data_IF_322954628755
#
_entry.id   IF_322954628755
#
_cell.length_a   1.000
_cell.length_b   1.000
_cell.length_c   1.000
_cell.angle_alpha   90.00
_cell.angle_beta   90.00
_cell.angle_gamma   90.00
#
_symmetry.space_group_name_H-M   'P 1'
#
loop_
_entity.id
_entity.type
_entity.pdbx_description
1 polymer ?
#
# COMPACT_ATOMS: atom_id res chain seq x y z
N UNK A 1 44.44 -12.64 11.62
CA UNK A 1 44.57 -12.06 10.29
C UNK A 1 43.59 -11.11 9.55
N UNK A 2 44.18 -9.91 9.79
CA UNK A 2 42.80 -8.97 9.25
C UNK A 2 41.71 -8.48 9.25
N UNK A 3 40.51 -8.22 10.69
CA UNK A 3 39.10 -7.44 10.10
C UNK A 3 39.40 -6.59 9.67
N UNK A 4 38.60 -5.59 8.90
CA UNK A 4 38.20 -4.78 8.14
C UNK A 4 37.01 -4.23 8.86
N UNK A 5 37.13 -3.08 9.54
CA UNK A 5 36.35 -2.27 10.67
C UNK A 5 36.26 -0.99 9.81
N UNK A 6 34.65 -0.60 8.91
CA UNK A 6 34.60 0.63 8.51
C UNK A 6 34.34 1.62 10.12
N UNK A 7 34.88 2.64 10.01
CA UNK A 7 34.58 3.64 10.57
C UNK A 7 34.12 4.69 10.13
N UNK A 8 32.95 5.46 9.97
CA UNK A 8 32.52 6.92 9.68
C UNK A 8 32.87 8.08 10.72
N UNK A 9 33.64 9.38 10.24
CA UNK A 9 33.52 9.93 11.04
C UNK A 9 32.55 11.01 10.22
N UNK A 10 31.79 11.59 11.45
CA UNK A 10 30.93 12.71 11.31
C UNK A 10 32.05 14.32 11.30
N UNK A 11 31.94 14.86 10.47
CA UNK A 11 32.51 15.95 10.37
C UNK A 11 30.92 17.00 9.67
N UNK A 12 30.78 17.82 10.61
CA UNK A 12 30.20 19.15 10.32
C UNK A 12 31.11 20.24 10.16
N UNK A 13 30.90 21.15 9.08
CA UNK A 13 31.19 22.37 8.96
C UNK A 13 31.50 22.94 7.54
N UNK A 14 31.04 23.91 7.12
CA UNK A 14 31.39 25.31 6.70
C UNK A 14 30.36 25.52 6.08
N UNK A 15 29.74 26.98 6.22
CA UNK A 15 29.09 28.01 5.37
C UNK A 15 29.84 29.41 5.17
N UNK A 16 30.14 29.56 3.81
CA UNK A 16 30.81 30.62 3.49
C UNK A 16 31.27 31.31 2.36
N UNK A 17 30.15 31.01 1.41
CA UNK A 17 30.79 31.89 0.08
C UNK A 17 30.04 31.70 -0.92
N UNK A 18 29.27 32.60 -1.72
CA UNK A 18 29.12 33.19 -3.00
C UNK A 18 28.24 33.99 -3.21
N UNK A 19 28.61 35.04 -3.08
CA UNK A 19 28.35 36.58 -3.21
C UNK A 19 29.06 36.70 -4.57
N UNK A 20 28.47 37.36 -5.79
CA UNK A 20 28.75 38.02 -6.76
C UNK A 20 28.21 37.17 -8.11
N UNK A 21 27.91 37.45 -8.79
CA UNK A 21 27.76 38.01 -9.67
C UNK A 21 26.58 38.36 -10.45
N UNK A 22 25.90 39.70 -11.16
CA UNK A 22 25.31 40.08 -11.57
C UNK A 22 24.71 40.34 -13.31
N UNK A 23 23.94 40.49 -13.67
CA UNK A 23 23.34 40.03 -14.99
C UNK A 23 24.36 41.04 -15.91
N UNK A 24 24.24 40.10 -17.48
CA UNK A 24 24.78 40.81 -18.53
C UNK A 24 23.46 40.16 -19.35
N UNK A 25 22.79 41.91 -19.61
CA UNK A 25 21.67 41.81 -20.92
C UNK A 25 21.76 41.26 -22.53
N UNK A 26 20.85 41.28 -23.26
CA UNK A 26 20.57 41.49 -24.13
C UNK A 26 20.25 40.18 -25.65
N UNK A 27 18.95 39.72 -26.09
CA UNK A 27 18.23 40.66 -26.76
C UNK A 27 18.55 40.03 -27.92
N UNK A 28 17.07 39.59 -28.67
CA UNK A 28 17.05 39.52 -29.95
C UNK A 28 16.43 38.64 -31.13
N UNK A 29 16.06 38.10 -31.56
CA UNK A 29 15.16 38.18 -33.19
C UNK A 29 15.20 36.51 -33.79
N UNK A 30 14.74 36.20 -34.64
CA UNK A 30 12.95 36.26 -35.22
C UNK A 30 13.14 35.16 -35.84
N UNK A 31 12.12 34.45 -36.71
CA UNK A 31 11.13 33.96 -37.84
C UNK A 31 12.17 32.89 -38.31
N UNK A 32 11.62 31.52 -38.43
CA UNK A 32 10.86 31.26 -39.36
C UNK A 32 10.33 29.70 -39.54
N UNK A 33 9.33 29.53 -40.58
CA UNK A 33 8.32 28.27 -41.47
C UNK A 33 8.97 26.86 -41.25
N UNK A 34 8.13 25.94 -40.87
CA UNK A 34 7.58 25.10 -42.24
C UNK A 34 6.39 24.62 -41.60
N UNK A 35 5.80 24.67 -42.98
CA UNK A 35 4.43 23.69 -43.63
C UNK A 35 4.89 22.48 -43.85
N UNK A 36 4.19 21.54 -43.70
CA UNK A 36 3.77 20.02 -44.36
C UNK A 36 2.88 19.53 -43.79
N UNK A 37 2.01 19.19 -45.41
CA UNK A 37 1.01 18.55 -45.25
C UNK A 37 0.97 17.21 -46.06
N UNK A 38 -0.16 16.32 -45.90
CA UNK A 38 -0.66 15.36 -46.59
C UNK A 38 -0.01 13.96 -46.09
N UNK A 39 -1.02 12.58 -45.88
CA UNK A 39 -2.38 12.59 -46.05
C UNK A 39 -2.92 11.24 -45.20
N UNK A 40 -3.74 11.01 -45.08
CA UNK A 40 -4.91 9.51 -45.00
C UNK A 40 -4.54 8.58 -45.84
N UNK A 41 -4.64 7.17 -45.10
CA UNK A 41 -4.98 6.42 -45.93
C UNK A 41 -5.66 5.31 -44.90
N UNK A 42 -7.46 5.15 -45.50
CA UNK A 42 -8.34 4.55 -45.70
C UNK A 42 -8.00 2.94 -46.24
N UNK A 43 -8.75 2.14 -45.08
CA UNK A 43 -8.00 0.48 -45.97
C UNK A 43 -9.99 0.37 -44.74
N UNK A 44 -10.75 0.03 -45.41
CA UNK A 44 -11.55 -1.11 -44.89
C UNK A 44 -11.78 -2.43 -45.42
N UNK A 45 -12.07 -3.11 -44.62
CA UNK A 45 -12.72 -5.10 -45.10
C UNK A 45 -12.46 -5.65 -46.28
N UNK A 46 -12.73 -6.66 -46.30
CA UNK A 46 -13.65 -7.70 -45.67
C UNK A 46 -13.05 -8.92 -44.68
N UNK A 47 -14.48 -9.60 -44.10
CA UNK A 47 -15.11 -10.03 -43.89
C UNK A 47 -14.94 -11.85 -44.89
N UNK A 48 -14.93 -12.47 -44.16
CA UNK A 48 -14.93 -14.06 -44.67
C UNK A 48 -15.33 -15.14 -43.76
N UNK A 49 -16.42 -15.50 -43.44
CA UNK A 49 -17.03 -16.66 -43.16
C UNK A 49 -16.12 -17.75 -44.05
N UNK A 50 -15.89 -19.14 -43.27
CA UNK A 50 -16.12 -20.19 -43.67
C UNK A 50 -16.47 -21.28 -42.70
N UNK A 51 -17.09 -21.99 -43.24
CA UNK A 51 -18.49 -23.28 -42.46
C UNK A 51 -17.38 -24.18 -42.18
N UNK A 52 -17.29 -25.09 -41.13
CA UNK A 52 -17.82 -26.55 -40.90
C UNK A 52 -16.52 -27.13 -41.24
N UNK A 53 -16.89 -28.00 -40.03
CA UNK A 53 -16.40 -29.91 -39.89
C UNK A 53 -15.10 -30.77 -40.02
N UNK A 54 -15.23 -31.79 -39.17
CA UNK A 54 -14.71 -32.80 -39.31
C UNK A 54 -13.39 -33.44 -38.00
N UNK A 55 -13.96 -33.88 -37.02
CA UNK A 55 -13.29 -35.17 -36.95
C UNK A 55 -11.62 -36.10 -36.62
N UNK A 56 -11.88 -36.43 -35.42
CA UNK A 56 -10.76 -37.75 -35.26
C UNK A 56 -9.88 -38.24 -35.11
N UNK A 57 -9.06 -38.32 -34.10
CA UNK A 57 -8.51 -39.12 -33.85
C UNK A 57 -7.79 -39.44 -32.45
N UNK A 58 -8.43 -40.47 -31.60
CA UNK A 58 -7.55 -41.54 -30.52
C UNK A 58 -6.33 -41.71 -30.66
N UNK A 59 -5.99 -41.97 -29.93
CA UNK A 59 -4.64 -42.74 -29.63
C UNK A 59 -4.28 -43.22 -28.04
N UNK A 60 -4.56 -44.29 -27.89
CA UNK A 60 -4.63 -45.41 -27.13
C UNK A 60 -3.23 -45.38 -27.14
N UNK A 61 -2.43 -46.52 -26.25
CA UNK A 61 -1.36 -46.86 -26.33
C UNK A 61 0.10 -46.91 -25.74
N UNK A 62 0.84 -47.28 -24.80
CA UNK A 62 0.74 -48.65 -23.82
C UNK A 62 1.53 -48.10 -22.78
N UNK A 63 1.33 -49.34 -22.12
CA UNK A 63 1.92 -49.77 -20.44
C UNK A 63 3.78 -49.90 -21.00
N UNK A 64 4.54 -49.65 -20.18
CA UNK A 64 5.50 -50.18 -19.68
C UNK A 64 5.71 -50.11 -18.23
N UNK A 65 5.15 -51.58 -17.41
CA UNK A 65 5.72 -51.70 -16.07
C UNK A 65 6.80 -52.66 -16.18
N UNK A 66 8.40 -52.33 -15.07
CA UNK A 66 9.03 -53.19 -15.03
C UNK A 66 9.26 -53.65 -13.74
N UNK A 67 9.73 -54.76 -13.27
CA UNK A 67 9.45 -54.97 -11.91
C UNK A 67 10.87 -55.85 -11.21
N UNK A 68 11.39 -55.75 -10.10
CA UNK A 68 12.83 -56.49 -9.99
C UNK A 68 13.98 -55.47 -9.35
N UNK A 69 14.52 -55.75 -8.92
CA UNK A 69 14.67 -56.93 -7.62
C UNK A 69 15.25 -56.49 -6.40
N UNK A 70 15.38 -57.55 -5.62
CA UNK A 70 15.32 -57.50 -3.91
C UNK A 70 16.98 -57.83 -4.11
N UNK A 71 18.08 -57.36 -2.75
CA UNK A 71 18.69 -58.13 -2.33
C UNK A 71 18.94 -57.62 -0.48
N UNK A 72 19.43 -58.31 0.11
CA UNK A 72 19.70 -57.97 1.66
C UNK A 72 20.83 -58.42 2.29
N UNK A 73 21.03 -57.68 3.41
CA UNK A 73 21.80 -58.44 4.67
C UNK A 73 22.95 -58.30 4.53
N UNK A 74 23.97 -57.62 5.56
CA UNK A 74 24.57 -57.93 6.83
C UNK A 74 25.64 -57.15 7.17
N UNK A 75 25.56 -56.45 9.02
CA UNK A 75 26.75 -57.09 9.50
C UNK A 75 27.95 -55.74 10.13
N UNK A 76 27.70 -55.84 11.27
CA UNK A 76 29.01 -55.52 11.68
C UNK A 76 29.08 -53.93 12.30
N UNK A 77 29.06 -53.14 13.47
CA UNK A 77 29.46 -54.01 14.86
C UNK A 77 30.66 -52.14 15.00
N UNK A 78 30.14 -51.61 16.32
CA UNK A 78 30.81 -51.09 17.07
C UNK A 78 32.22 -49.78 16.93
N UNK A 79 31.42 -48.98 17.09
CA UNK A 79 32.18 -48.14 17.99
C UNK A 79 31.25 -46.80 18.81
N UNK A 80 31.48 -47.04 20.20
CA UNK A 80 31.23 -46.09 21.26
C UNK A 80 32.61 -45.15 21.26
N UNK A 81 31.24 -43.84 21.11
CA UNK A 81 32.35 -42.15 21.38
C UNK A 81 31.33 -41.99 22.33
N UNK A 82 31.51 -41.75 23.36
CA UNK A 82 30.83 -40.36 24.50
C UNK A 82 31.39 -39.34 24.22
N UNK A 83 30.58 -38.20 23.09
CA UNK A 83 30.49 -36.93 22.53
C UNK A 83 29.37 -36.15 23.54
N UNK A 84 30.51 -35.47 24.36
CA UNK A 84 29.34 -34.22 24.97
C UNK A 84 28.51 -33.74 24.35
N UNK A 85 27.01 -33.85 24.87
CA UNK A 85 26.43 -32.97 24.96
C UNK A 85 26.42 -31.07 25.31
N UNK A 86 26.95 -30.54 24.25
CA UNK A 86 27.30 -29.33 24.37
C UNK A 86 26.05 -28.19 24.50
N UNK A 87 25.52 -27.90 25.78
CA UNK A 87 24.46 -27.45 26.07
C UNK A 87 24.33 -26.00 25.45
N UNK A 88 23.81 -26.11 24.11
CA UNK A 88 23.62 -24.70 23.30
C UNK A 88 22.88 -23.69 24.23
N UNK A 89 23.74 -22.86 24.67
CA UNK A 89 22.86 -22.12 25.21
C UNK A 89 21.66 -21.45 24.54
N UNK A 90 19.91 -20.90 25.16
CA UNK A 90 19.16 -20.66 24.21
C UNK A 90 19.53 -19.42 24.01
N UNK A 91 19.38 -18.69 22.74
CA UNK A 91 20.21 -17.50 21.80
C UNK A 91 18.64 -16.42 23.06
N UNK A 92 18.90 -15.40 23.15
CA UNK A 92 18.25 -14.26 23.83
C UNK A 92 16.47 -14.28 23.09
N UNK A 93 15.98 -14.53 23.72
CA UNK A 93 14.88 -14.62 22.45
C UNK A 93 14.41 -13.36 22.03
N UNK A 94 13.69 -13.38 20.92
CA UNK A 94 13.68 -12.44 20.38
C UNK A 94 12.74 -10.70 20.73
N UNK A 95 11.94 -11.09 21.63
CA UNK A 95 11.64 -10.42 23.11
C UNK A 95 12.68 -9.53 23.70
N UNK A 96 13.66 -10.34 24.17
CA UNK A 96 14.68 -10.04 24.73
C UNK A 96 15.27 -9.33 24.28
N UNK A 97 15.83 -9.17 22.72
CA UNK A 97 16.26 -8.75 21.64
C UNK A 97 15.34 -7.20 21.63
N UNK A 98 14.60 -6.88 21.32
CA UNK A 98 13.48 -6.15 21.23
C UNK A 98 13.47 -4.89 22.91
N UNK A 99 13.49 -5.36 23.59
CA UNK A 99 13.72 -4.87 24.85
C UNK A 99 14.92 -4.54 25.49
N UNK A 100 15.89 -5.05 24.77
CA UNK A 100 17.22 -4.15 24.70
C UNK A 100 17.46 -2.97 24.26
N UNK A 101 16.87 -3.02 22.99
CA UNK A 101 16.43 -2.01 21.76
C UNK A 101 15.55 -0.74 22.29
N UNK A 102 14.50 -1.27 22.68
CA UNK A 102 13.92 -0.40 23.77
C UNK A 102 14.08 0.45 24.82
N UNK A 103 14.91 -0.44 25.40
CA UNK A 103 15.66 0.48 26.88
C UNK A 103 16.95 1.20 26.33
N UNK A 104 17.57 0.96 25.21
CA UNK A 104 18.82 1.64 24.54
C UNK A 104 17.76 2.90 23.86
N UNK A 105 17.05 2.99 23.50
CA UNK A 105 16.38 4.56 22.49
C UNK A 105 16.31 5.48 24.03
N UNK A 106 15.56 4.35 24.92
CA UNK A 106 14.80 5.41 25.77
C UNK A 106 16.30 6.08 26.87
N UNK A 107 17.33 5.41 26.85
CA UNK A 107 18.79 5.65 27.55
C UNK A 107 19.13 6.78 26.69
N UNK A 108 19.32 6.83 25.48
CA UNK A 108 19.73 7.78 24.13
C UNK A 108 18.79 8.86 24.44
N UNK A 109 17.61 8.67 24.50
CA UNK A 109 16.65 9.88 24.65
C UNK A 109 17.07 11.03 26.20
N UNK A 110 17.32 10.24 26.75
CA UNK A 110 17.21 10.71 28.44
C UNK A 110 18.65 11.57 28.55
N UNK A 111 19.95 11.03 27.66
CA UNK A 111 20.80 11.52 27.32
C UNK A 111 20.96 13.00 26.74
N UNK A 112 20.33 12.95 25.59
CA UNK A 112 19.66 14.05 25.04
C UNK A 112 18.87 15.09 25.69
N UNK A 113 18.12 14.67 26.38
CA UNK A 113 17.28 15.50 27.41
C UNK A 113 18.46 16.15 28.41
N UNK A 114 19.34 15.18 29.34
CA UNK A 114 20.78 16.02 30.06
C UNK A 114 21.76 16.38 29.65
N UNK A 115 21.62 16.28 28.20
CA UNK A 115 22.69 17.25 27.18
C UNK A 115 21.88 18.93 27.14
N UNK A 116 20.75 19.01 26.69
CA UNK A 116 19.72 20.31 26.65
C UNK A 116 20.21 20.92 28.07
N UNK A 117 21.55 21.37 28.43
CA UNK A 117 21.75 22.47 29.80
C UNK A 117 21.07 23.85 29.68
N UNK A 118 20.99 24.74 30.94
CA UNK A 118 20.42 25.91 30.36
C UNK A 118 21.09 26.69 29.82
N UNK A 119 20.99 26.62 28.43
CA UNK A 119 21.99 27.58 28.04
C UNK A 119 21.52 29.18 27.45
N UNK A 120 19.95 29.10 27.52
CA UNK A 120 19.37 30.62 26.94
C UNK A 120 19.52 31.49 28.62
N UNK A 121 20.91 31.81 28.85
CA UNK A 121 21.18 32.98 29.36
C UNK A 121 21.06 34.01 28.25
N UNK A 122 20.13 34.52 27.34
CA UNK A 122 20.46 35.50 26.55
C UNK A 122 21.04 36.56 27.09
N UNK A 123 22.04 37.33 26.77
CA UNK A 123 22.95 38.29 27.06
C UNK A 123 22.22 38.74 25.73
N UNK A 124 20.82 39.63 26.07
CA UNK A 124 20.18 40.56 25.57
C UNK A 124 21.30 41.56 24.97
N UNK A 125 22.64 41.66 24.01
CA UNK A 125 23.09 42.85 23.76
C UNK A 125 22.36 44.17 22.91
N UNK A 126 22.11 45.45 23.60
CA UNK A 126 21.53 46.32 23.05
C UNK A 126 21.27 46.15 21.73
N UNK A 127 22.08 45.66 20.80
CA UNK A 127 21.84 45.45 19.33
C UNK A 127 20.54 44.68 18.84
N UNK A 128 20.30 44.06 19.67
CA UNK A 128 18.90 43.07 18.86
C UNK A 128 17.67 43.84 19.71
N UNK A 129 17.80 44.28 20.58
CA UNK A 129 16.84 45.19 20.92
C UNK A 129 16.18 46.28 19.53
N UNK A 130 17.35 46.72 19.25
CA UNK A 130 17.33 48.18 18.56
C UNK A 130 16.78 47.18 17.30
N UNK A 131 17.34 46.65 16.93
CA UNK A 131 16.98 45.37 15.69
C UNK A 131 15.28 45.22 15.76
N UNK A 132 15.15 44.60 16.71
CA UNK A 132 13.63 44.54 16.96
C UNK A 132 12.52 45.75 16.48
N UNK A 133 13.33 46.55 17.22
CA UNK A 133 12.53 48.48 17.49
C UNK A 133 12.56 48.72 15.83
N UNK A 134 13.47 48.50 15.00
CA UNK A 134 13.43 48.80 13.69
C UNK A 134 12.68 48.04 12.93
N UNK A 135 12.55 46.51 13.15
CA UNK A 135 11.97 45.82 12.36
C UNK A 135 9.87 45.64 12.96
N UNK A 136 9.69 46.68 14.10
CA UNK A 136 8.69 46.82 14.38
C UNK A 136 7.76 47.93 14.35
N UNK A 137 8.72 49.38 13.90
CA UNK A 137 8.59 50.60 13.91
C UNK A 137 8.22 50.06 11.96
N UNK A 138 8.97 49.14 10.51
CA UNK A 138 9.10 49.35 9.34
C UNK A 138 7.62 48.34 9.65
N UNK A 139 7.26 47.07 10.61
CA UNK A 139 5.75 46.56 10.57
C UNK A 139 4.95 47.92 10.72
N UNK A 140 4.76 48.47 11.68
CA UNK A 140 3.46 49.61 12.06
C UNK A 140 3.62 50.59 10.67
N UNK A 141 4.54 50.81 10.25
CA UNK A 141 4.33 52.15 9.16
C UNK A 141 4.03 51.24 7.84
N UNK A 142 4.43 49.67 7.46
CA UNK A 142 3.53 49.14 6.35
C UNK A 142 2.46 49.16 7.29
N UNK A 143 2.14 48.60 8.21
CA UNK A 143 0.44 47.95 8.27
C UNK A 143 -0.16 49.81 8.39
N UNK A 144 0.01 50.47 8.65
CA UNK A 144 -0.47 52.23 8.85
C UNK A 144 -0.80 52.27 7.51
N UNK A 145 0.22 52.23 6.12
CA UNK A 145 0.05 52.10 4.78
C UNK A 145 -0.70 51.60 4.42
N UNK A 146 -0.95 50.06 4.55
CA UNK A 146 -2.21 49.26 3.85
C UNK A 146 -3.59 49.50 4.35
N UNK A 147 -3.54 49.48 5.74
CA UNK A 147 -5.05 50.25 6.24
C UNK A 147 -5.37 51.86 5.82
N UNK A 148 -4.63 52.39 5.31
CA UNK A 148 -4.89 53.78 4.79
C UNK A 148 -5.28 53.46 3.47
N UNK A 149 -5.26 52.65 2.45
CA UNK A 149 -5.28 52.28 1.26
C UNK A 149 -6.68 51.46 1.48
N UNK A 150 -7.42 51.54 2.62
CA UNK A 150 -8.92 50.47 2.63
C UNK A 150 -9.98 51.70 2.86
N UNK A 151 -9.90 52.89 3.22
CA UNK A 151 -10.40 54.12 3.25
C UNK A 151 -10.91 54.78 2.03
N UNK A 152 -10.96 54.05 0.83
CA UNK A 152 -12.12 54.63 -0.07
C UNK A 152 -13.75 53.96 -0.33
N UNK A 153 -14.26 54.89 0.22
CA UNK A 153 -15.75 54.33 0.03
C UNK A 153 -16.27 53.96 -1.52
N UNK A 154 -16.34 52.77 -1.41
CA UNK A 154 -16.57 52.41 -3.42
C UNK A 154 -16.19 50.97 -3.47
N UNK A 155 -17.85 50.76 -3.85
CA UNK A 155 -18.44 49.37 -3.83
C UNK A 155 -17.39 48.48 -3.26
N UNK A 156 -18.30 47.62 -2.55
CA UNK A 156 -18.16 46.31 -1.46
C UNK A 156 -17.91 45.41 -2.74
N UNK A 157 -16.74 44.82 -2.46
CA UNK A 157 -15.95 44.07 -3.72
C UNK A 157 -16.08 42.34 -2.43
N UNK A 158 -17.31 42.04 -3.27
CA UNK A 158 -17.86 40.47 -2.73
C UNK A 158 -16.35 40.12 -1.90
N UNK A 159 -16.18 39.89 -0.59
CA UNK A 159 -15.64 38.86 -0.24
C UNK A 159 -15.54 37.98 -0.35
N UNK A 160 -15.02 37.16 -1.20
CA UNK A 160 -14.93 35.55 -1.36
C UNK A 160 -14.74 35.03 -0.48
N UNK A 161 -15.53 34.64 0.63
CA UNK A 161 -14.89 33.81 1.69
C UNK A 161 -13.88 32.22 1.03
N UNK A 162 -12.52 32.80 1.51
CA UNK A 162 -11.76 31.45 1.04
C UNK A 162 -12.47 30.19 1.64
N UNK A 163 -13.62 29.57 0.75
CA UNK A 163 -13.98 28.16 1.43
C UNK A 163 -13.14 26.98 1.86
N UNK A 164 -13.34 26.88 3.27
CA UNK A 164 -11.91 25.98 3.77
C UNK A 164 -12.09 24.67 3.40
N UNK A 165 -11.35 23.53 3.04
CA UNK A 165 -12.01 22.21 2.42
C UNK A 165 -12.85 21.82 3.31
N UNK A 166 -13.13 21.89 4.93
CA UNK A 166 -14.18 21.19 5.30
C UNK A 166 -15.42 21.72 4.68
N UNK A 167 -15.76 23.00 4.21
CA UNK A 167 -17.20 23.34 3.77
C UNK A 167 -17.29 22.97 2.81
N UNK A 168 -16.28 22.04 2.33
CA UNK A 168 -16.90 21.21 0.46
C UNK A 168 -17.38 19.77 0.78
N UNK A 169 -17.45 19.60 2.45
CA UNK A 169 -17.47 18.19 2.85
C UNK A 169 -18.88 18.34 3.03
N UNK A 170 -19.94 17.36 2.38
CA UNK A 170 -21.54 16.97 3.07
C UNK A 170 -21.37 16.79 4.19
N UNK A 171 -22.74 17.27 4.90
CA UNK A 171 -23.36 17.62 6.29
C UNK A 171 -22.69 16.23 7.37
N UNK A 172 -22.83 15.12 6.49
CA UNK A 172 -22.89 13.67 6.91
C UNK A 172 -21.39 13.67 7.63
N UNK A 173 -20.17 14.40 6.80
CA UNK A 173 -18.94 13.35 6.90
C UNK A 173 -18.55 15.22 7.50
N UNK A 174 -18.88 16.08 8.47
CA UNK A 174 -19.06 16.94 9.21
C UNK A 174 -18.23 16.38 10.58
N UNK A 175 -17.33 16.60 11.08
CA UNK A 175 -16.83 16.48 12.34
C UNK A 175 -17.94 16.35 13.73
N UNK A 176 -18.77 16.90 14.08
CA UNK A 176 -20.05 17.22 14.65
C UNK A 176 -21.01 15.70 14.33
N UNK A 177 -21.36 15.58 13.06
CA UNK A 177 -21.93 14.68 12.67
C UNK A 177 -21.47 13.22 12.50
N UNK A 178 -20.02 13.18 12.21
CA UNK A 178 -19.23 12.01 12.50
C UNK A 178 -19.55 11.12 13.61
N UNK A 179 -19.27 11.71 14.53
CA UNK A 179 -19.30 11.34 15.83
C UNK A 179 -20.51 11.25 16.76
N UNK A 180 -21.46 11.79 16.36
CA UNK A 180 -22.81 11.17 16.69
C UNK A 180 -23.39 10.06 16.25
N UNK A 181 -23.00 9.65 14.66
CA UNK A 181 -23.44 8.72 13.31
C UNK A 181 -22.21 7.06 13.95
N UNK A 182 -21.93 6.97 15.17
CA UNK A 182 -21.24 6.14 15.41
C UNK A 182 -19.75 6.08 14.59
N UNK A 183 -19.49 7.08 14.35
CA UNK A 183 -18.09 7.57 13.55
C UNK A 183 -17.30 8.17 15.41
N UNK A 184 -16.03 7.54 15.31
CA UNK A 184 -14.56 7.00 16.34
C UNK A 184 -13.72 8.61 16.28
N UNK A 185 -13.38 8.61 14.71
CA UNK A 185 -12.59 9.50 14.14
C UNK A 185 -12.97 10.63 13.23
N UNK A 186 -12.43 12.06 13.16
CA UNK A 186 -13.30 12.69 12.15
C UNK A 186 -12.73 12.65 10.89
N UNK A 187 -13.48 12.83 9.97
CA UNK A 187 -12.83 12.70 8.57
C UNK A 187 -11.36 12.98 8.15
N UNK A 188 -10.76 12.82 7.86
CA UNK A 188 -9.44 13.04 7.37
C UNK A 188 -8.86 12.75 8.49
N UNK A 189 -9.13 12.24 9.64
CA UNK A 189 -8.09 11.84 10.74
C UNK A 189 -6.94 10.68 10.20
N UNK A 190 -5.92 10.13 10.42
CA UNK A 190 -5.15 9.05 10.98
C UNK A 190 -5.75 7.94 11.29
N UNK A 191 -5.95 6.88 10.58
CA UNK A 191 -5.84 5.57 11.39
C UNK A 191 -4.73 4.70 12.09
N UNK A 192 -4.05 4.41 10.58
CA UNK A 192 -3.04 3.98 10.70
C UNK A 192 -1.71 3.75 9.67
N UNK A 193 -1.14 3.29 9.72
CA UNK A 193 -0.15 3.22 8.32
C UNK A 193 0.02 1.71 7.85
N UNK A 194 0.16 1.41 6.71
CA UNK A 194 1.09 -0.19 6.60
C UNK A 194 2.31 0.33 5.46
N UNK A 195 3.32 0.09 5.25
CA UNK A 195 4.40 0.02 5.01
C UNK A 195 4.60 1.69 4.47
N UNK A 196 4.10 2.81 5.51
CA UNK A 196 4.31 4.14 5.35
C UNK A 196 2.97 4.51 4.44
N UNK A 197 1.89 3.81 3.77
CA UNK A 197 0.83 3.88 3.32
C UNK A 197 -0.67 4.64 4.37
N UNK A 198 -0.61 5.98 4.41
CA UNK A 198 -1.30 5.98 5.47
C UNK A 198 -3.04 5.49 5.07
N UNK A 199 -3.81 5.37 5.98
CA UNK A 199 -5.14 5.22 6.14
C UNK A 199 -5.99 6.08 6.46
N UNK A 200 -6.94 6.78 6.30
CA UNK A 200 -7.82 8.01 6.53
C UNK A 200 -9.18 8.01 7.17
N UNK A 201 -9.57 8.46 8.04
CA UNK A 201 -10.93 7.79 8.30
C UNK A 201 -12.03 8.58 7.53
N UNK A 202 -12.61 7.98 6.98
CA UNK A 202 -14.04 8.39 5.96
C UNK A 202 -15.21 8.56 6.94
N UNK A 203 -14.94 9.09 8.05
CA UNK A 203 -15.89 9.75 9.46
C UNK A 203 -16.93 8.09 9.55
N UNK A 204 -17.43 7.95 8.85
CA UNK A 204 -18.38 6.70 8.88
C UNK A 204 -18.79 5.78 7.49
N UNK A 205 -18.83 4.99 7.51
CA UNK A 205 -18.88 3.91 6.42
C UNK A 205 -20.79 3.92 5.48
N UNK A 206 -21.26 4.33 6.29
CA UNK A 206 -23.02 4.43 5.78
C UNK A 206 -23.30 5.51 5.29
N UNK A 207 -23.27 6.61 6.22
CA UNK A 207 -23.73 8.10 5.23
C UNK A 207 -22.56 9.14 5.10
N UNK A 208 -21.40 8.79 5.29
CA UNK A 208 -19.99 9.71 4.83
C UNK A 208 -19.95 9.60 3.33
N UNK A 209 -20.24 10.02 2.16
CA UNK A 209 -19.61 9.81 1.07
C UNK A 209 -19.27 11.32 0.28
N UNK A 210 -18.18 11.53 0.41
CA UNK A 210 -17.48 12.79 0.09
C UNK A 210 -17.39 12.55 -1.36
N UNK A 211 -17.70 13.64 -2.23
CA UNK A 211 -16.98 14.28 -4.05
C UNK A 211 -15.55 14.50 -4.02
N UNK A 212 -15.07 14.78 -2.80
CA UNK A 212 -13.90 15.00 -2.73
C UNK A 212 -12.98 13.97 -3.52
N UNK A 213 -12.02 14.52 -4.55
CA UNK A 213 -10.66 13.90 -5.01
C UNK A 213 -9.74 14.01 -4.05
N UNK A 214 -9.12 12.76 -3.83
CA UNK A 214 -7.34 12.72 -3.26
C UNK A 214 -6.65 12.49 -4.93
N UNK A 215 -5.69 13.06 -4.53
CA UNK A 215 -4.29 13.35 -5.78
C UNK A 215 -3.28 13.38 -4.90
N UNK A 216 -2.19 12.97 -5.90
CA UNK A 216 -0.82 12.63 -5.19
C UNK A 216 -0.20 12.81 -6.71
N UNK A 217 1.08 13.30 -6.04
CA UNK A 217 2.36 13.68 -6.99
C UNK A 217 2.85 12.49 -7.10
N UNK A 218 3.17 11.76 -8.29
CA UNK A 218 3.82 10.28 -8.69
C UNK A 218 5.10 10.57 -9.23
N UNK A 219 6.40 10.27 -8.92
CA UNK A 219 7.66 10.40 -9.71
C UNK A 219 7.44 9.65 -11.02
N UNK A 220 8.27 10.55 -11.80
CA UNK A 220 7.93 10.12 -13.27
C UNK A 220 9.48 8.96 -13.43
N UNK A 221 9.63 8.03 -13.69
CA UNK A 221 10.33 7.50 -14.32
C UNK A 221 10.74 7.81 -15.54
N UNK A 222 12.61 7.92 -15.59
CA UNK A 222 12.86 8.36 -16.99
C UNK A 222 12.61 7.91 -18.04
N UNK A 223 11.65 8.69 -18.82
CA UNK A 223 11.57 7.91 -20.56
C UNK A 223 9.68 7.77 -20.14
N UNK A 224 9.28 8.05 -19.00
CA UNK A 224 7.47 7.78 -18.79
C UNK A 224 6.80 8.93 -19.32
N UNK A 225 7.76 9.97 -19.66
CA UNK A 225 6.93 10.47 -20.03
C UNK A 225 5.21 11.12 -21.23
N UNK A 226 4.61 11.82 -21.04
CA UNK A 226 3.50 11.66 -22.16
C UNK A 226 3.19 13.16 -22.77
N UNK A 227 2.69 13.17 -23.31
CA UNK A 227 1.88 14.81 -24.40
C UNK A 227 1.33 15.54 -23.26
N UNK A 228 0.90 14.77 -22.22
CA UNK A 228 0.42 15.69 -21.11
C UNK A 228 1.18 16.19 -20.06
N UNK A 229 2.39 15.87 -20.16
CA UNK A 229 3.52 15.91 -19.06
C UNK A 229 3.86 17.24 -19.47
N UNK A 230 3.75 18.32 -18.39
CA UNK A 230 5.28 19.60 -18.96
C UNK A 230 6.38 19.00 -19.15
N UNK A 231 7.07 20.21 -20.10
CA UNK A 231 8.07 19.85 -20.80
C UNK A 231 9.34 19.93 -19.78
N UNK A 232 9.05 20.17 -18.24
CA UNK A 232 10.12 19.55 -17.36
C UNK A 232 9.48 19.04 -15.97
N UNK A 233 8.33 18.18 -16.50
CA UNK A 233 7.92 17.24 -15.39
C UNK A 233 8.35 16.59 -14.56
N UNK A 234 8.77 16.36 -13.50
CA UNK A 234 9.32 15.59 -12.98
C UNK A 234 8.72 13.81 -11.66
N UNK A 235 7.16 15.32 -11.81
CA UNK A 235 5.76 14.38 -11.10
C UNK A 235 4.73 14.17 -12.08
N UNK A 236 4.32 13.21 -11.96
CA UNK A 236 2.52 13.28 -12.38
C UNK A 236 1.90 13.67 -11.45
N UNK A 237 1.02 13.97 -11.08
CA UNK A 237 -0.12 14.42 -10.42
C UNK A 237 -1.37 13.20 -10.69
N UNK A 238 -1.50 12.60 -10.21
CA UNK A 238 -2.45 10.95 -10.39
C UNK A 238 -3.63 11.04 -9.04
N UNK A 239 -4.88 10.98 -9.65
CA UNK A 239 -6.38 11.01 -8.93
C UNK A 239 -6.48 9.80 -8.28
N UNK A 240 -6.36 8.73 -6.98
CA UNK A 240 -6.12 7.56 -6.42
C UNK A 240 -8.14 7.30 -6.01
N UNK A 241 -8.41 8.55 -5.74
CA UNK A 241 -10.30 7.91 -5.96
C UNK A 241 -10.41 9.38 -4.89
N UNK A 242 -12.02 8.93 -4.49
CA UNK A 242 -12.60 9.79 -3.63
C UNK A 242 -11.72 9.85 -2.02
N UNK A 243 -12.01 10.89 -1.59
CA UNK A 243 -11.60 10.79 0.20
C UNK A 243 -12.42 10.16 0.69
N UNK A 244 -12.74 9.28 2.19
CA UNK A 244 -11.07 8.44 1.93
C UNK A 244 -12.23 6.88 1.81
N UNK A 245 -12.17 6.60 0.60
CA UNK A 245 -13.23 5.06 0.28
C UNK A 245 -12.19 4.33 -0.35
N UNK A 246 -12.35 3.24 0.41
CA UNK A 246 -11.89 1.85 0.32
C UNK A 246 -11.13 1.54 -1.05
N UNK A 247 -11.87 2.20 -2.48
CA UNK A 247 -10.79 2.02 -3.58
C UNK A 247 -9.95 2.88 -3.75
N UNK A 248 -10.26 4.01 -2.79
CA UNK A 248 -9.23 4.85 -2.76
C UNK A 248 -7.96 4.66 -2.32
N UNK A 249 -8.01 3.76 -1.44
CA UNK A 249 -7.29 3.45 -0.49
C UNK A 249 -6.41 1.83 -1.34
N UNK A 250 -7.14 1.56 -2.03
CA UNK A 250 -6.47 0.21 -2.42
C UNK A 250 -5.23 0.77 -3.82
N UNK A 251 -6.05 1.67 -4.57
CA UNK A 251 -5.41 2.45 -5.70
C UNK A 251 -3.96 2.81 -5.19
N UNK A 252 -4.06 3.75 -4.33
CA UNK A 252 -2.80 4.55 -3.47
C UNK A 252 -1.78 3.19 -3.04
N UNK A 253 -2.83 2.51 -2.31
CA UNK A 253 -1.34 1.15 -2.17
C UNK A 253 -0.87 0.95 -2.87
N UNK A 254 -1.29 0.03 -3.85
CA UNK A 254 -0.55 -0.31 -5.04
C UNK A 254 0.51 0.58 -6.24
N UNK A 255 0.15 1.65 -6.16
CA UNK A 255 0.68 2.86 -6.67
C UNK A 255 1.97 3.07 -5.63
N UNK A 256 1.93 3.62 -4.85
CA UNK A 256 3.16 3.48 -4.02
C UNK A 256 3.78 2.36 -3.29
N UNK A 257 3.22 0.96 -3.21
CA UNK A 257 4.14 -0.04 -2.97
C UNK A 257 3.60 -1.17 -3.49
N UNK A 258 2.82 -0.92 -4.59
CA UNK A 258 2.58 -2.37 -5.36
C UNK A 258 3.82 -3.41 -5.82
N UNK A 259 3.65 -4.56 -5.37
CA UNK A 259 4.64 -5.59 -5.99
C UNK A 259 4.12 -6.04 -6.89
N UNK A 260 5.08 -7.05 -8.42
CA UNK A 260 6.38 -6.67 -8.24
C UNK A 260 6.59 -5.27 -8.44
N UNK A 261 5.88 -4.55 -9.69
CA UNK A 261 5.91 -3.47 -9.90
C UNK A 261 4.81 -2.34 -9.63
N UNK A 262 5.41 -1.20 -8.39
CA UNK A 262 4.13 -0.11 -8.80
C UNK A 262 3.20 0.13 -9.95
N UNK A 263 1.24 0.47 -9.26
CA UNK A 263 0.58 0.04 -10.57
C UNK A 263 -0.68 0.32 -10.34
N UNK A 264 -1.68 0.81 -11.28
CA UNK A 264 -3.08 1.36 -10.50
C UNK A 264 -3.83 0.69 -11.40
N UNK A 265 -5.25 -0.06 -10.75
CA UNK A 265 -5.84 -0.20 -11.80
C UNK A 265 -7.57 0.77 -12.20
N UNK A 266 -7.34 0.30 -13.01
CA UNK A 266 -8.69 1.84 -13.89
C UNK A 266 -9.72 2.14 -12.87
N UNK A 267 -10.64 3.39 -13.69
CA UNK A 267 -12.26 3.85 -13.02
C UNK A 267 -12.70 2.34 -12.41
N UNK A 268 -13.24 2.58 -11.36
CA UNK A 268 -14.40 1.41 -10.86
C UNK A 268 -15.25 2.07 -10.38
N UNK A 269 -16.98 1.63 -10.86
CA UNK A 269 -18.36 2.66 -9.94
C UNK A 269 -18.13 2.31 -8.29
N UNK A 270 -17.80 0.90 -8.04
CA UNK A 270 -18.00 -0.01 -7.26
C UNK A 270 -16.35 -0.61 -6.66
N UNK A 271 -16.40 -1.21 -5.11
CA UNK A 271 -15.60 -1.89 -4.90
C UNK A 271 -14.90 -3.18 -5.45
N UNK A 272 -16.90 -3.52 -6.02
CA UNK A 272 -16.73 -5.20 -6.50
C UNK A 272 -16.42 -5.37 -8.00
N UNK A 273 -16.33 -3.95 -8.20
CA UNK A 273 -16.24 -4.07 -9.62
C UNK A 273 -14.51 -4.15 -10.18
N UNK A 274 -13.96 -4.41 -9.16
CA UNK A 274 -12.69 -4.61 -9.48
C UNK A 274 -12.53 -6.07 -9.91
N UNK A 275 -13.56 -6.56 -9.04
CA UNK A 275 -13.38 -8.55 -9.43
C UNK A 275 -14.09 -8.55 -11.04
N UNK A 276 -15.44 -8.08 -11.26
CA UNK A 276 -15.82 -8.14 -12.20
C UNK A 276 -15.61 -7.47 -13.65
N UNK A 277 -14.87 -6.10 -13.45
CA UNK A 277 -14.66 -5.40 -14.93
C UNK A 277 -13.21 -5.87 -15.09
N UNK A 278 -12.39 -5.19 -14.09
CA UNK A 278 -11.24 -5.39 -14.66
C UNK A 278 -10.37 -6.55 -15.05
N UNK A 279 -9.42 -6.42 -16.15
CA UNK A 279 -8.50 -8.04 -16.93
C UNK A 279 -7.23 -7.39 -16.41
N UNK A 280 -6.88 -6.42 -16.02
CA UNK A 280 -5.48 -5.61 -16.04
C UNK A 280 -5.13 -4.22 -15.30
N UNK A 281 -3.85 -4.17 -14.75
CA UNK A 281 -3.50 -2.81 -14.24
C UNK A 281 -2.32 -2.38 -15.18
N UNK A 282 -2.22 -1.15 -14.98
CA UNK A 282 -1.28 -0.02 -15.68
C UNK A 282 -0.41 0.39 -14.52
N UNK A 283 0.76 0.38 -15.12
CA UNK A 283 2.09 0.67 -14.51
C UNK A 283 2.42 2.03 -14.25
N UNK A 284 2.95 2.58 -13.59
CA UNK A 284 3.31 4.03 -13.03
C UNK A 284 3.80 4.42 -14.66
N UNK A 285 4.60 3.96 -15.47
CA UNK A 285 5.16 4.58 -17.00
C UNK A 285 3.82 4.88 -17.93
N UNK A 286 2.69 4.29 -17.09
CA UNK A 286 1.28 4.47 -18.12
C UNK A 286 1.60 4.12 -19.63
N UNK A 287 2.25 3.17 -19.71
CA UNK A 287 2.58 2.63 -21.19
C UNK A 287 2.54 0.90 -21.00
N UNK A 288 3.17 0.55 -19.83
CA UNK A 288 2.99 -1.30 -19.62
C UNK A 288 1.61 -1.27 -18.95
N UNK A 289 1.28 -2.58 -19.17
CA UNK A 289 0.24 -3.38 -18.67
C UNK A 289 0.89 -4.76 -17.94
N UNK A 290 -0.22 -5.50 -16.41
CA UNK A 290 0.09 -6.56 -16.36
C UNK A 290 -1.13 -7.19 -16.43
N UNK A 291 -1.50 -8.34 -16.78
CA UNK A 291 -2.65 -8.76 -16.17
C UNK A 291 -3.50 -8.76 -14.65
N UNK A 292 -4.24 -8.77 -14.80
CA UNK A 292 -4.76 -9.05 -13.35
C UNK A 292 -5.71 -10.58 -12.97
N UNK A 293 -5.09 -11.09 -12.23
CA UNK A 293 -5.35 -12.51 -11.68
C UNK A 293 -6.43 -12.05 -10.56
N UNK A 294 -7.36 -13.30 -10.98
CA UNK A 294 -8.51 -13.35 -10.11
C UNK A 294 -8.04 -14.50 -9.09
N UNK A 295 -8.24 -14.84 -7.90
CA UNK A 295 -8.19 -16.13 -7.20
C UNK A 295 -9.74 -16.33 -6.14
N UNK A 296 -10.36 -17.27 -6.81
CA UNK A 296 -11.74 -17.12 -5.82
C UNK A 296 -11.59 -17.78 -4.93
N UNK A 297 -12.00 -17.36 -3.37
CA UNK A 297 -12.49 -17.82 -2.09
C UNK A 297 -12.96 -19.20 -2.14
N UNK A 298 -11.62 -20.14 -1.20
CA UNK A 298 -11.91 -21.16 -1.17
C UNK A 298 -12.15 -22.28 -2.67
N UNK A 299 -11.51 -21.54 -3.93
CA UNK A 299 -11.43 -22.63 -5.06
C UNK A 299 -10.21 -23.33 -4.46
N UNK A 300 -9.92 -24.51 -5.47
CA UNK A 300 -8.99 -25.54 -5.10
C UNK A 300 -7.80 -25.10 -6.04
N UNK A 301 -6.84 -25.16 -5.54
CA UNK A 301 -5.14 -24.64 -5.73
C UNK A 301 -5.06 -25.35 -7.22
N UNK A 302 -4.59 -24.46 -8.41
CA UNK A 302 -4.38 -24.78 -10.20
C UNK A 302 -6.08 -24.67 -10.75
N UNK A 303 -7.14 -24.52 -9.62
CA UNK A 303 -8.24 -24.74 -10.24
C UNK A 303 -9.20 -23.17 -9.65
N UNK A 304 -8.66 -21.89 -10.03
CA UNK A 304 -9.13 -20.68 -9.57
C UNK A 304 -8.57 -19.98 -7.86
N UNK A 305 -8.02 -21.19 -7.58
CA UNK A 305 -7.75 -21.05 -6.02
C UNK A 305 -6.14 -20.66 -6.15
N UNK A 306 -5.12 -19.89 -5.14
CA UNK A 306 -4.38 -19.32 -4.98
C UNK A 306 -3.94 -19.57 -3.31
N UNK A 307 -2.94 -18.97 -2.87
CA UNK A 307 -2.81 -19.09 -1.54
C UNK A 307 -2.84 -16.99 -1.39
N UNK A 308 -3.53 -16.55 -0.83
CA UNK A 308 -3.34 -15.14 -0.62
C UNK A 308 -1.96 -14.09 -0.16
N UNK A 309 -1.43 -13.48 -0.47
CA UNK A 309 0.01 -13.02 -0.36
C UNK A 309 -0.32 -11.39 -0.20
N UNK A 310 0.99 -10.96 0.77
CA UNK A 310 1.13 -9.64 0.89
C UNK A 310 0.89 -8.56 -0.40
N UNK A 311 -0.23 -7.78 -0.31
CA UNK A 311 -0.18 -7.12 -1.58
C UNK A 311 -1.30 -7.30 -2.67
N UNK A 312 -1.85 -8.47 -2.08
CA UNK A 312 -2.81 -8.97 -3.18
C UNK A 312 -4.38 -7.87 -2.19
N UNK A 313 -5.36 -7.45 -3.26
CA UNK A 313 -6.43 -7.18 -3.05
C UNK A 313 -7.75 -7.96 -3.04
N UNK A 314 -8.01 -8.01 -1.22
CA UNK A 314 -9.04 -8.83 -0.96
C UNK A 314 -10.86 -8.10 -1.59
N UNK A 315 -11.29 -8.84 -2.04
CA UNK A 315 -13.02 -8.11 -2.55
C UNK A 315 -13.86 -8.79 -2.20
N UNK A 316 -14.69 -7.63 -1.42
CA UNK A 316 -15.87 -8.65 -1.31
C UNK A 316 -17.05 -7.77 -2.38
N UNK A 317 -17.67 -8.83 -2.46
CA UNK A 317 -18.82 -8.58 -3.56
C UNK A 317 -20.17 -7.52 -3.30
N UNK A 318 -20.97 -7.14 -4.06
CA UNK A 318 -22.27 -6.38 -3.86
C UNK A 318 -22.98 -7.04 -3.10
N UNK A 319 -23.34 -6.77 -1.89
CA UNK A 319 -25.08 -7.58 -0.96
C UNK A 319 -26.01 -7.00 -1.71
N UNK A 320 -27.31 -8.12 -1.29
CA UNK A 320 -28.43 -7.50 -1.70
C UNK A 320 -29.27 -7.03 -0.69
N UNK A 321 -28.86 -7.33 0.98
CA UNK A 321 -29.34 -6.39 1.94
C UNK A 321 -28.63 -4.91 2.38
N UNK A 322 -28.09 -4.73 0.44
CA UNK A 322 -27.80 -3.20 0.96
C UNK A 322 -26.62 -2.69 2.03
N UNK A 323 -25.99 -3.44 2.48
CA UNK A 323 -24.78 -2.85 3.99
C UNK A 323 -23.73 -2.75 2.55
N UNK A 324 -23.42 -2.92 2.26
CA UNK A 324 -22.34 -3.06 0.67
C UNK A 324 -22.94 -3.27 -0.54
N UNK A 325 -23.46 -2.11 -1.01
CA UNK A 325 -24.51 -1.82 -2.46
C UNK A 325 -23.15 -1.66 -3.11
N UNK A 326 -21.94 -1.43 -3.11
CA UNK A 326 -20.53 -1.12 -4.28
C UNK A 326 -19.82 -1.82 -3.76
N UNK A 327 -20.07 -3.11 -2.95
CA UNK A 327 -18.87 -4.04 -2.53
C UNK A 327 -17.83 -3.21 -1.23
N UNK A 328 -16.50 -4.40 -1.21
CA UNK A 328 -15.24 -3.53 -0.37
C UNK A 328 -14.32 -4.01 -0.62
N UNK A 329 -13.16 -3.69 -0.57
CA UNK A 329 -11.71 -3.82 -0.67
C UNK A 329 -11.39 -3.55 0.08
N UNK A 330 -9.78 -4.59 0.18
CA UNK A 330 -8.98 -4.22 1.66
C UNK A 330 -7.60 -4.87 0.62
N UNK A 331 -6.39 -4.25 1.81
CA UNK A 331 -4.86 -4.83 0.92
C UNK A 331 -4.61 -5.48 2.04
N UNK A 332 -4.29 -6.98 1.36
CA UNK A 332 -3.79 -7.88 2.04
C UNK A 332 -2.11 -7.51 2.75
N UNK A 333 -1.83 -7.15 4.34
CA UNK A 333 -0.25 -6.78 4.65
C UNK A 333 0.32 -7.69 5.49
N UNK A 334 -0.60 -8.77 6.16
CA UNK A 334 0.25 -9.90 6.13
C UNK A 334 -1.26 -11.03 6.21
N UNK A 335 -0.06 -12.55 5.80
CA UNK A 335 -0.42 -13.85 5.98
C UNK A 335 -0.01 -14.80 6.76
N UNK A 336 -0.88 -15.28 7.86
CA UNK A 336 0.25 -15.72 8.75
C UNK A 336 -0.10 -17.58 8.17
N UNK A 337 0.92 -18.63 8.13
CA UNK A 337 0.36 -19.42 7.53
C UNK A 337 0.75 -20.74 9.00
N UNK A 338 -0.58 -21.83 8.96
CA UNK A 338 -0.39 -22.61 10.44
C UNK A 338 1.04 -22.96 10.21
N UNK A 339 1.41 -23.37 11.20
CA UNK A 339 2.72 -23.70 11.55
C UNK A 339 2.87 -25.33 11.27
N UNK A 340 4.16 -26.09 10.85
CA UNK A 340 3.44 -27.98 11.19
C UNK A 340 3.25 -28.18 11.91
N UNK A 341 3.48 -27.76 13.50
CA UNK A 341 3.55 -28.08 14.61
C UNK A 341 2.21 -27.82 15.63
N UNK A 342 1.16 -27.66 14.98
CA UNK A 342 -0.36 -27.66 15.23
C UNK A 342 -1.26 -28.39 14.64
N UNK A 343 -0.69 -29.45 14.31
CA UNK A 343 -1.63 -30.29 13.70
C UNK A 343 -1.97 -31.47 14.78
N UNK A 344 -3.47 -31.55 15.04
CA UNK A 344 -4.00 -32.03 16.07
C UNK A 344 -3.42 -33.52 16.71
N UNK A 345 -2.73 -34.07 15.98
CA UNK A 345 -2.47 -35.15 15.73
C UNK A 345 -3.38 -36.65 16.86
N UNK A 346 -4.33 -35.69 17.34
CA UNK A 346 -5.69 -36.69 17.91
C UNK A 346 -6.61 -37.34 17.32
N UNK A 347 -6.48 -37.25 15.92
CA UNK A 347 -7.70 -38.22 14.81
C UNK A 347 -6.24 -39.31 14.49
N UNK A 348 -5.71 -40.03 14.85
CA UNK A 348 -5.44 -41.11 13.71
C UNK A 348 -6.21 -42.52 14.27
N UNK A 349 -7.48 -42.53 13.12
CA UNK A 349 -8.23 -43.84 13.28
C UNK A 349 -7.50 -44.38 12.19
N UNK A 350 -6.72 -45.23 12.99
CA UNK A 350 -6.25 -46.41 12.03
C UNK A 350 -6.70 -47.22 10.94
N UNK A 351 -8.12 -46.97 11.17
CA UNK A 351 -8.93 -48.22 10.64
C UNK A 351 -9.47 -47.47 9.64
N UNK A 352 -9.61 -46.20 8.96
CA UNK A 352 -9.98 -45.41 7.95
C UNK A 352 -9.47 -45.93 6.76
N UNK A 353 -10.07 -46.27 5.87
CA UNK A 353 -9.39 -46.99 4.21
C UNK A 353 -9.20 -45.95 3.67
N UNK A 354 -9.19 -44.58 3.70
CA UNK A 354 -8.24 -43.42 2.87
C UNK A 354 -7.99 -42.23 3.71
N UNK A 355 -7.05 -41.70 4.11
CA UNK A 355 -6.75 -40.27 4.64
C UNK A 355 -7.36 -39.42 4.72
N UNK A 356 -8.35 -38.83 5.12
CA UNK A 356 -8.97 -37.58 5.01
C UNK A 356 -8.31 -36.14 4.85
N UNK A 357 -8.92 -35.21 4.30
CA UNK A 357 -8.42 -33.90 4.11
C UNK A 357 -8.55 -33.03 5.97
N UNK A 358 -7.49 -32.43 5.78
CA UNK A 358 -6.74 -31.75 7.31
C UNK A 358 -7.41 -30.34 7.18
N UNK A 359 -8.02 -29.63 8.71
CA UNK A 359 -8.27 -28.45 8.09
C UNK A 359 -7.24 -27.49 9.18
N UNK A 360 -6.64 -26.73 8.54
CA UNK A 360 -6.02 -25.85 9.80
C UNK A 360 -6.64 -24.19 9.49
N UNK A 361 -5.99 -23.67 11.08
CA UNK A 361 -6.54 -22.22 10.63
C UNK A 361 -5.45 -21.54 11.00
N UNK A 362 -5.75 -20.36 10.44
CA UNK A 362 -4.74 -18.97 10.55
C UNK A 362 -5.56 -17.87 10.18
N UNK A 363 -4.54 -16.43 10.01
CA UNK A 363 -4.86 -15.37 10.05
C UNK A 363 -4.52 -15.09 8.75
N UNK A 364 -5.49 -13.76 8.03
CA UNK A 364 -4.66 -12.82 7.23
C UNK A 364 -4.98 -11.59 8.03
N UNK A 365 -4.13 -10.65 7.75
CA UNK A 365 -4.18 -9.26 8.71
C UNK A 365 -4.20 -8.27 7.10
N UNK A 366 -5.12 -7.37 7.15
CA UNK A 366 -5.99 -6.45 6.20
C UNK A 366 -5.76 -5.07 6.28
N UNK A 367 -5.45 -3.84 5.67
CA UNK A 367 -5.29 -2.42 5.43
C UNK A 367 -6.64 -2.43 4.94
N UNK A 368 -7.44 -1.35 5.40
CA UNK A 368 -8.40 -0.74 4.35
C UNK A 368 -8.89 0.87 5.27
N UNK A 369 -9.97 1.56 4.23
CA UNK A 369 -10.58 2.53 4.50
C UNK A 369 -12.08 2.15 4.49
N UNK A 370 -12.59 3.26 5.01
CA UNK A 370 -14.40 2.93 4.81
C UNK A 370 -14.49 1.67 5.29
N UNK A 371 -13.97 0.91 6.29
CA UNK A 371 -14.61 0.02 6.74
C UNK A 371 -14.87 0.14 8.61
N UNK A 372 -14.14 0.50 9.30
CA UNK A 372 -14.54 1.69 10.67
C UNK A 372 -13.78 2.91 10.17
N UNK A 373 -14.09 3.97 11.49
CA UNK A 373 -13.47 4.92 11.41
C UNK A 373 -12.25 4.74 12.65
N UNK A 374 -12.62 3.76 13.20
CA UNK A 374 -11.42 3.53 14.63
C UNK A 374 -10.25 3.37 14.38
N UNK A 375 -9.18 4.61 15.43
CA UNK A 375 -7.91 4.05 15.18
C UNK A 375 -7.32 2.72 15.23
N UNK A 376 -6.46 2.07 13.96
CA UNK A 376 -5.81 0.48 13.76
C UNK A 376 -5.35 0.06 15.34
N UNK A 377 -5.46 -0.97 15.20
CA UNK A 377 -4.95 -2.12 16.72
C UNK A 377 -3.24 -1.24 17.26
N UNK A 378 -2.82 -0.98 17.74
CA UNK A 378 -1.77 -1.28 19.16
C UNK A 378 -1.10 -1.90 18.93
N UNK A 379 0.33 -2.38 19.00
CA UNK A 379 1.10 -1.22 19.39
C UNK A 379 1.46 -0.33 17.76
N UNK A 380 1.16 -1.08 17.01
CA UNK A 380 2.06 -0.26 15.46
C UNK A 380 1.25 0.26 14.41
N UNK A 381 0.10 0.05 14.70
CA UNK A 381 -1.26 0.74 13.61
C UNK A 381 -1.49 0.39 12.34
N UNK A 382 -0.61 -0.80 11.75
CA UNK A 382 0.02 -1.47 10.55
C UNK A 382 -1.31 -2.32 9.71
N UNK A 383 -1.63 -2.62 10.33
CA UNK A 383 -3.73 -3.33 9.94
C UNK A 383 -4.51 -2.91 10.90
N UNK A 384 -6.00 -2.81 9.64
CA UNK A 384 -6.88 -2.45 10.26
C UNK A 384 -7.73 -3.43 11.46
N UNK A 385 -7.38 -4.79 11.01
CA UNK A 385 -7.96 -6.11 11.08
C UNK A 385 -7.30 -7.14 10.90
N UNK A 386 -7.66 -8.72 11.54
CA UNK A 386 -7.25 -9.70 10.82
C UNK A 386 -8.54 -10.60 11.01
N UNK A 387 -8.22 -11.50 9.97
CA UNK A 387 -9.35 -12.37 9.52
C UNK A 387 -9.11 -14.20 9.20
N UNK A 388 -9.52 -14.56 9.84
CA UNK A 388 -9.45 -16.42 9.81
C UNK A 388 -8.95 -16.88 8.42
N UNK A 389 -7.91 -17.81 8.33
CA UNK A 389 -7.86 -18.24 6.99
C UNK A 389 -7.82 -19.60 7.38
N UNK A 390 -8.56 -20.29 6.52
CA UNK A 390 -8.92 -22.04 6.28
C UNK A 390 -7.68 -22.56 5.75
N UNK A 391 -7.10 -23.41 5.96
CA UNK A 391 -6.29 -24.73 4.69
C UNK A 391 -6.87 -25.68 4.70
N UNK A 392 -7.47 -25.95 3.96
CA UNK A 392 -7.19 -27.20 3.47
C UNK A 392 -6.30 -28.19 2.94
N UNK A 393 -5.80 -28.97 3.87
CA UNK A 393 -4.53 -29.96 3.25
C UNK A 393 -5.15 -31.19 3.01
N UNK A 394 -4.28 -31.94 1.73
CA UNK A 394 -4.09 -33.19 1.69
C UNK A 394 -3.26 -34.30 3.27
N UNK A 395 -3.67 -35.44 3.00
CA UNK A 395 -3.30 -36.26 4.01
C UNK A 395 -1.90 -35.97 4.68
N UNK A 396 -1.20 -35.87 3.22
CA UNK A 396 0.73 -35.26 3.07
C UNK A 396 0.89 -34.22 3.70
N UNK A 397 0.16 -33.17 4.28
CA UNK A 397 -0.05 -31.67 4.21
C UNK A 397 0.29 -31.05 3.18
N UNK A 398 0.14 -31.09 2.15
CA UNK A 398 -0.17 -30.35 1.02
C UNK A 398 -1.33 -29.34 0.76
N UNK A 399 -1.71 -28.02 0.90
CA UNK A 399 -2.56 -27.09 0.46
C UNK A 399 -3.12 -27.49 -0.36
N UNK A 400 -4.27 -27.60 -0.09
CA UNK A 400 -5.53 -27.85 -1.72
C UNK A 400 -6.28 -26.76 -2.00
N UNK A 401 -6.94 -25.94 -0.91
CA UNK A 401 -8.06 -24.89 -0.75
C UNK A 401 -7.58 -23.99 0.07
N UNK A 402 -7.64 -22.92 -0.12
CA UNK A 402 -7.74 -21.23 0.86
C UNK A 402 -9.13 -20.68 1.05
N UNK A 403 -9.12 -20.77 2.38
CA UNK A 403 -10.75 -19.99 2.62
C UNK A 403 -10.24 -19.18 3.09
N UNK A 404 -10.72 -17.37 3.06
CA UNK A 404 -10.07 -16.09 4.31
C UNK A 404 -12.12 -16.30 4.43
N UNK A 405 -12.63 -16.45 5.84
CA UNK A 405 -13.39 -15.73 6.62
C UNK A 405 -13.65 -14.67 6.96
N UNK A 406 -15.11 -13.94 7.02
CA UNK A 406 -15.57 -12.72 7.41
C UNK A 406 -16.96 -12.88 8.15
N UNK A 407 -17.17 -12.98 9.21
CA UNK A 407 -18.08 -13.01 10.03
C UNK A 407 -19.28 -12.12 9.61
N UNK A 408 -18.70 -10.46 8.68
CA UNK A 408 -19.95 -9.96 8.41
C UNK A 408 -20.29 -10.11 7.57
N UNK A 409 -19.35 -10.25 5.88
CA UNK A 409 -20.17 -10.38 4.70
C UNK A 409 -19.50 -11.69 4.47
N UNK A 410 -19.33 -12.49 2.85
CA UNK A 410 -18.73 -13.05 1.93
C UNK A 410 -17.66 -12.37 1.47
N UNK A 411 -16.63 -12.58 1.47
CA UNK A 411 -15.53 -12.78 0.42
C UNK A 411 -15.85 -13.39 -0.55
N UNK A 412 -15.61 -12.40 -2.30
CA UNK A 412 -15.43 -13.32 -3.21
C UNK A 412 -14.47 -13.88 -3.75
N UNK A 413 -13.25 -13.29 -3.12
CA UNK A 413 -11.37 -13.77 -3.66
C UNK A 413 -10.71 -12.90 -3.54
N UNK A 414 -9.44 -12.69 -3.75
CA UNK A 414 -8.60 -11.85 -3.89
C UNK A 414 -8.00 -11.33 -5.46
N UNK A 415 -7.15 -10.26 -5.91
CA UNK A 415 -7.20 -10.10 -6.86
C UNK A 415 -5.43 -9.49 -7.45
N UNK A 416 -4.80 -10.53 -8.03
CA UNK A 416 -3.16 -9.78 -7.88
C UNK A 416 -2.87 -9.75 -9.59
N UNK A 417 -1.58 -8.86 -9.72
CA UNK A 417 -1.27 -8.44 -10.86
C UNK A 417 0.18 -9.57 -10.98
N UNK A 418 0.54 -9.68 -12.10
CA UNK A 418 1.96 -10.27 -11.80
C UNK A 418 2.54 -9.31 -12.99
N UNK A 419 3.80 -9.46 -12.70
CA UNK A 419 4.92 -9.07 -14.48
C UNK A 419 4.99 -10.26 -15.23
N UNK A 420 4.91 -11.46 -14.90
CA UNK A 420 4.83 -12.32 -15.75
C UNK A 420 3.28 -13.09 -16.55
N UNK A 421 3.35 -12.44 -18.13
CA UNK A 421 2.19 -12.68 -18.55
C UNK A 421 1.50 -14.39 -18.66
#
# INVERSE_FOLDING_TARGET
MFPFAFEYPCEATFAHQMQNKQPSTLLASFFAYYHFLIPMRSRRSPAGDIEDRADVAAATVLHSSSSSSSAAAAASMMQDQVLRCVRKEPGPSNAAICDAYAMRLLQEATEEERCRGPHWRARCSPSILVALLIWATIGLVVYMKVDSSHLRPGAALATTSVETPLSQLPESCRGHYCLQEGGKEPFGAVLGAHNGVFAYSNCNSDTCISSLQYQMAIPLPPGARTALDAPHATTRLMTTGMKWQCVEYARRYWMLRGTPTPAFFGAVKGAADIWDSLTHVTFLDNATTAPLLKFKNGARLGYGGSAPRVGDLLIYPRDTENVFPYGHVAVVVKVEMPTKAEADDSYMDAGAASPKPRQRHSHVYVAEQNWDSVTWPNPYHNYSRSLPLVVLESAEGRPLQYTIEDSLHGIQGWVRYDDEP
#
